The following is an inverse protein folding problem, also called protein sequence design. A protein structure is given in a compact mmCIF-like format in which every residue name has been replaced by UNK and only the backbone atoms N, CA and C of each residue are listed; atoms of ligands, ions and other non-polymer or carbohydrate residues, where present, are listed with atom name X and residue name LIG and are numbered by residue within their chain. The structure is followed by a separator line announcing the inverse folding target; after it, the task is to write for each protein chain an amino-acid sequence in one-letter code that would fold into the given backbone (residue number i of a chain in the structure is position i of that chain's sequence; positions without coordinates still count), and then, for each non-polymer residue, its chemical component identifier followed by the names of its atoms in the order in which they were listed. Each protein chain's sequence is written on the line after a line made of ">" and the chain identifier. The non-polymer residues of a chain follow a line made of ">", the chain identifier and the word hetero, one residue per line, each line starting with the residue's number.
data_IF_829195094667
#
_entry.id   IF_829195094667
#
_cell.length_a   1.000
_cell.length_b   1.000
_cell.length_c   1.000
_cell.angle_alpha   90.00
_cell.angle_beta   90.00
_cell.angle_gamma   90.00
#
_symmetry.space_group_name_H-M   'P 1'
#
loop_
_entity.id
_entity.type
_entity.pdbx_description
1 polymer ?
#
# COMPACT_ATOMS: atom_id res chain seq x y z
N UNK A 1 -17.46 29.43 -47.92
CA UNK A 1 -17.07 30.09 -45.95
C UNK A 1 -18.14 28.83 -45.29
N UNK A 2 -19.49 28.73 -45.01
CA UNK A 2 -20.13 28.19 -44.32
C UNK A 2 -19.79 26.84 -44.07
N UNK A 3 -19.21 25.71 -44.77
CA UNK A 3 -18.57 24.57 -44.76
C UNK A 3 -17.59 24.76 -43.88
N UNK A 4 -16.99 25.53 -44.27
CA UNK A 4 -15.22 25.51 -43.25
C UNK A 4 -15.72 25.95 -41.92
N UNK A 5 -16.47 26.86 -41.30
CA UNK A 5 -17.38 27.08 -40.13
C UNK A 5 -17.88 25.92 -39.68
N UNK A 6 -18.61 25.31 -40.26
CA UNK A 6 -19.08 23.73 -40.00
C UNK A 6 -18.79 22.84 -39.78
N UNK A 7 -17.39 22.88 -40.08
CA UNK A 7 -16.66 21.97 -39.85
C UNK A 7 -15.63 22.40 -38.75
N UNK A 8 -15.10 23.20 -38.49
CA UNK A 8 -14.47 23.47 -37.49
C UNK A 8 -15.30 23.85 -36.25
N UNK A 9 -16.59 23.92 -36.42
CA UNK A 9 -17.62 24.19 -35.21
C UNK A 9 -17.61 22.83 -34.80
N UNK A 10 -18.16 21.53 -35.91
CA UNK A 10 -17.98 20.28 -35.40
C UNK A 10 -16.94 19.38 -34.85
N UNK A 11 -15.84 20.21 -35.41
CA UNK A 11 -14.33 19.40 -34.53
C UNK A 11 -14.29 20.17 -32.95
N UNK A 12 -14.10 21.79 -33.11
CA UNK A 12 -13.98 22.65 -31.78
C UNK A 12 -15.16 21.16 -30.99
N UNK A 13 -16.48 21.04 -30.75
CA UNK A 13 -17.11 20.43 -29.95
C UNK A 13 -17.25 18.86 -29.72
N UNK A 14 -16.31 18.18 -30.91
CA UNK A 14 -15.44 17.07 -30.33
C UNK A 14 -14.18 17.24 -29.77
N UNK A 15 -13.35 17.97 -30.13
CA UNK A 15 -12.43 18.17 -29.00
C UNK A 15 -12.76 18.37 -27.56
N UNK A 16 -13.64 19.23 -27.32
CA UNK A 16 -14.14 19.82 -26.08
C UNK A 16 -15.02 18.24 -25.04
N UNK A 17 -15.78 17.57 -26.27
CA UNK A 17 -16.55 16.29 -25.29
C UNK A 17 -15.41 15.62 -25.37
N UNK A 18 -14.19 15.30 -26.51
CA UNK A 18 -13.40 14.32 -25.85
C UNK A 18 -12.36 14.75 -24.68
N UNK A 19 -11.97 16.16 -24.41
CA UNK A 19 -11.20 16.77 -23.10
C UNK A 19 -12.25 16.45 -22.02
N UNK A 20 -13.67 16.37 -22.02
CA UNK A 20 -14.44 16.44 -20.70
C UNK A 20 -14.52 15.27 -20.52
N UNK A 21 -14.67 14.31 -21.43
CA UNK A 21 -14.40 12.13 -21.25
C UNK A 21 -12.98 11.69 -20.50
N UNK A 22 -11.79 12.87 -20.83
CA UNK A 22 -10.52 12.59 -20.62
C UNK A 22 -10.52 13.01 -19.29
N UNK A 23 -10.76 14.02 -18.98
CA UNK A 23 -10.88 14.88 -17.77
C UNK A 23 -12.01 13.76 -16.63
N UNK A 24 -13.02 13.15 -17.22
CA UNK A 24 -13.82 12.74 -16.09
C UNK A 24 -13.51 11.32 -15.69
N UNK A 25 -12.36 10.73 -16.87
CA UNK A 25 -11.98 9.30 -16.69
C UNK A 25 -10.68 9.75 -15.88
N UNK A 26 -9.39 10.86 -15.63
CA UNK A 26 -8.86 11.22 -15.49
C UNK A 26 -9.43 11.45 -13.58
N UNK A 27 -10.58 11.56 -13.75
CA UNK A 27 -11.07 12.23 -12.30
C UNK A 27 -11.61 10.76 -11.68
N UNK A 28 -12.09 10.20 -12.32
CA UNK A 28 -12.98 8.83 -12.03
C UNK A 28 -11.50 8.05 -11.34
N UNK A 29 -10.43 7.88 -12.39
CA UNK A 29 -9.66 7.02 -12.20
C UNK A 29 -8.66 7.49 -10.90
N UNK A 30 -8.38 8.86 -10.29
CA UNK A 30 -8.34 9.37 -9.35
C UNK A 30 -8.92 9.21 -8.01
N UNK A 31 -10.40 9.27 -8.48
CA UNK A 31 -11.05 8.89 -7.32
C UNK A 31 -11.05 7.41 -6.73
N UNK A 32 -10.66 6.37 -7.70
CA UNK A 32 -10.40 4.71 -7.47
C UNK A 32 -9.40 4.93 -6.77
N UNK A 33 -8.29 5.49 -6.76
CA UNK A 33 -6.62 5.81 -6.28
C UNK A 33 -6.87 6.28 -5.11
N UNK A 34 -7.45 7.41 -4.65
CA UNK A 34 -8.39 8.01 -3.64
C UNK A 34 -9.78 8.00 -2.72
N UNK A 35 -10.15 6.53 -3.40
CA UNK A 35 -10.97 5.98 -2.72
C UNK A 35 -10.92 5.45 -1.31
N UNK A 36 -9.58 5.37 -0.88
CA UNK A 36 -9.77 6.09 0.52
C UNK A 36 -10.01 6.99 1.32
N UNK A 37 -10.76 7.22 2.02
CA UNK A 37 -11.61 8.17 2.51
C UNK A 37 -10.91 9.53 3.18
N UNK A 38 -11.44 10.83 3.17
CA UNK A 38 -10.30 11.89 3.24
C UNK A 38 -10.11 11.76 4.52
N UNK A 39 -8.86 11.18 4.84
CA UNK A 39 -8.39 11.34 6.26
C UNK A 39 -8.81 12.48 6.93
N UNK A 40 -9.34 12.73 8.09
CA UNK A 40 -9.37 13.98 9.15
C UNK A 40 -8.02 13.99 9.26
N UNK A 41 -7.72 15.10 8.88
CA UNK A 41 -6.64 16.14 9.68
C UNK A 41 -5.34 15.16 10.67
N UNK A 42 -4.78 13.94 9.89
CA UNK A 42 -3.59 13.53 9.71
C UNK A 42 -2.96 13.54 8.37
N UNK A 43 -1.51 13.51 8.54
CA UNK A 43 -0.78 13.25 7.67
C UNK A 43 -1.14 12.88 6.09
N UNK A 44 -1.32 13.63 5.16
CA UNK A 44 -1.74 12.82 3.43
C UNK A 44 -0.77 11.84 3.36
N UNK A 45 -0.32 10.76 3.97
CA UNK A 45 0.66 9.49 3.74
C UNK A 45 0.56 8.47 4.29
N UNK A 46 -0.55 8.62 5.37
CA UNK A 46 -0.91 7.53 6.09
C UNK A 46 -1.72 6.60 5.41
N UNK A 47 -0.96 5.59 4.95
CA UNK A 47 -1.71 4.14 4.32
C UNK A 47 -2.71 3.90 5.45
N UNK A 48 -2.40 3.54 6.51
CA UNK A 48 -3.39 3.28 7.56
C UNK A 48 -4.05 4.05 8.47
N UNK A 49 -5.03 3.88 8.77
CA UNK A 49 -5.56 4.86 8.97
C UNK A 49 -5.78 4.93 11.05
N UNK A 50 -4.91 4.12 11.93
CA UNK A 50 -4.37 4.36 12.84
C UNK A 50 -3.17 4.97 13.15
N UNK A 51 -3.74 6.22 14.35
CA UNK A 51 -2.78 7.11 14.04
C UNK A 51 -1.43 6.15 15.12
N UNK A 52 -0.09 6.97 14.90
CA UNK A 52 0.87 6.82 16.07
C UNK A 52 0.23 6.66 17.27
N UNK A 53 0.85 5.48 18.18
CA UNK A 53 0.36 5.63 19.57
C UNK A 53 -0.53 4.47 19.81
N UNK A 54 -1.39 4.58 18.87
CA UNK A 54 -3.01 3.94 18.76
C UNK A 54 -2.19 1.75 18.84
N UNK A 55 -2.74 1.03 19.17
CA UNK A 55 -2.67 -0.18 19.97
C UNK A 55 -3.13 -1.04 18.35
N UNK A 56 -2.68 -1.92 17.89
CA UNK A 56 -3.55 -2.30 16.56
C UNK A 56 -4.47 -3.54 17.34
N UNK A 57 -5.35 -3.83 16.77
CA UNK A 57 -6.41 -4.69 17.13
C UNK A 57 -5.85 -6.16 17.27
N UNK A 58 -6.90 -6.78 17.91
CA UNK A 58 -6.65 -7.99 18.00
C UNK A 58 -6.93 -9.03 16.36
N UNK A 59 -5.92 -9.61 16.33
CA UNK A 59 -6.02 -10.55 14.53
C UNK A 59 -5.71 -11.69 15.26
N UNK A 60 -6.09 -12.84 14.32
CA UNK A 60 -5.30 -14.36 14.27
C UNK A 60 -5.11 -14.38 12.78
N UNK A 61 -3.95 -14.80 12.35
CA UNK A 61 -3.58 -15.02 11.14
C UNK A 61 -2.33 -15.89 10.86
N UNK A 62 -2.56 -16.56 10.10
CA UNK A 62 -1.08 -17.71 9.84
C UNK A 62 0.01 -17.08 8.31
N UNK A 63 1.25 -17.47 8.52
CA UNK A 63 2.33 -17.03 7.37
C UNK A 63 2.30 -17.85 7.25
N UNK A 64 2.70 -18.36 5.54
CA UNK A 64 2.95 -18.98 4.68
C UNK A 64 3.89 -20.30 5.11
N UNK A 65 4.78 -20.26 6.58
CA UNK A 65 4.88 -21.53 6.73
C UNK A 65 3.79 -22.40 8.19
N UNK A 66 2.73 -21.69 7.83
CA UNK A 66 1.76 -22.45 9.10
C UNK A 66 1.43 -21.54 10.43
N UNK A 67 2.79 -20.72 10.96
CA UNK A 67 3.08 -20.49 12.06
C UNK A 67 1.70 -19.45 12.01
N UNK A 68 1.16 -19.87 13.75
CA UNK A 68 0.25 -18.46 14.21
C UNK A 68 0.89 -17.13 14.36
N UNK A 69 0.36 -16.31 13.80
CA UNK A 69 0.68 -15.06 13.84
C UNK A 69 -0.57 -13.95 14.52
N UNK A 70 -0.35 -13.34 15.57
CA UNK A 70 -1.11 -12.75 16.71
C UNK A 70 -0.57 -11.30 16.50
N UNK A 71 -1.61 -10.43 17.48
CA UNK A 71 -0.51 -9.32 17.94
C UNK A 71 0.22 -9.24 18.70
N UNK A 72 0.24 -10.56 19.73
CA UNK A 72 1.56 -10.69 20.56
C UNK A 72 2.85 -11.24 20.08
N UNK A 73 2.59 -11.83 18.47
CA UNK A 73 3.98 -11.97 17.47
C UNK A 73 4.68 -10.88 17.36
N UNK A 74 3.82 -9.46 17.17
CA UNK A 74 4.46 -7.88 16.95
C UNK A 74 5.34 -7.27 17.92
N UNK A 75 6.99 -7.61 17.35
CA UNK A 75 7.81 -7.17 18.10
C UNK A 75 8.25 -5.13 17.77
N UNK A 76 8.42 -4.90 19.30
CA UNK A 76 9.18 -3.64 19.08
C UNK A 76 9.85 -3.16 17.90
N UNK A 77 10.02 -2.12 16.85
CA UNK A 77 10.90 -2.30 16.27
C UNK A 77 10.27 -2.66 14.58
N UNK A 78 9.78 -3.74 14.60
CA UNK A 78 9.36 -4.29 13.74
C UNK A 78 8.44 -3.58 12.31
N UNK A 79 8.43 -4.04 11.47
CA UNK A 79 8.38 -3.56 9.94
C UNK A 79 6.81 -4.53 9.94
N UNK A 80 6.24 -4.00 9.56
CA UNK A 80 5.15 -4.51 8.77
C UNK A 80 4.27 -3.88 7.64
N UNK A 81 4.83 -4.90 6.25
CA UNK A 81 4.45 -4.52 5.00
C UNK A 81 3.30 -4.63 4.52
N UNK A 82 2.42 -3.93 4.08
CA UNK A 82 0.98 -4.22 3.44
C UNK A 82 1.31 -4.16 1.79
N UNK A 83 1.41 -4.63 1.15
CA UNK A 83 1.22 -5.11 -0.27
C UNK A 83 0.59 -5.86 -0.88
N UNK A 84 0.33 -5.38 -2.21
CA UNK A 84 -1.01 -6.18 -2.85
C UNK A 84 -0.09 -6.13 -4.46
N UNK A 85 0.12 -7.76 -5.37
CA UNK A 85 -0.26 -8.25 -6.57
C UNK A 85 -1.03 -7.37 -7.34
N UNK A 86 -0.68 -7.14 -8.41
CA UNK A 86 -1.57 -6.60 -9.55
C UNK A 86 -1.31 -4.83 -9.06
N UNK A 87 -1.00 -4.55 -7.78
CA UNK A 87 -0.92 -2.92 -7.81
C UNK A 87 0.91 -3.00 -8.14
N UNK A 88 0.78 -1.61 -9.18
CA UNK A 88 2.02 -1.21 -9.88
C UNK A 88 3.23 -0.77 -8.81
N UNK A 89 2.81 0.01 -8.04
CA UNK A 89 3.68 0.71 -6.84
C UNK A 89 4.29 -0.27 -5.84
N UNK A 90 3.46 -1.52 -5.90
CA UNK A 90 3.68 -2.44 -4.91
C UNK A 90 4.66 -3.25 -5.71
N UNK A 91 5.10 -3.13 -6.70
CA UNK A 91 5.74 -3.86 -7.64
C UNK A 91 6.96 -3.53 -7.68
N UNK A 92 7.03 -2.10 -8.02
CA UNK A 92 8.33 -0.79 -8.22
C UNK A 92 8.82 -1.07 -6.62
N UNK A 93 8.07 -0.88 -5.75
CA UNK A 93 8.83 -1.57 -3.99
C UNK A 93 9.44 -2.19 -3.75
N UNK A 94 9.19 -3.05 -4.38
CA UNK A 94 9.28 -4.75 -3.80
C UNK A 94 10.59 -5.18 -3.46
N UNK A 95 11.28 -4.82 -4.90
CA UNK A 95 12.95 -4.64 -4.54
C UNK A 95 13.34 -4.07 -3.10
N UNK A 96 12.81 -2.90 -3.41
CA UNK A 96 13.15 -2.27 -1.90
C UNK A 96 12.69 -2.87 -0.25
N UNK A 97 11.67 -3.38 -0.30
CA UNK A 97 11.36 -4.07 0.53
C UNK A 97 12.17 -5.23 1.31
N UNK A 98 12.63 -5.96 -0.08
CA UNK A 98 13.27 -7.12 0.14
C UNK A 98 14.86 -6.52 0.60
N UNK A 99 15.60 -5.41 0.00
CA UNK A 99 16.73 -4.99 0.67
C UNK A 99 16.31 -4.07 1.93
N UNK A 100 15.31 -4.12 2.26
CA UNK A 100 14.56 -3.50 3.55
C UNK A 100 14.84 -4.14 4.71
N UNK A 101 14.25 -5.50 4.28
CA UNK A 101 14.05 -6.58 5.07
C UNK A 101 15.58 -7.55 5.19
N UNK A 102 16.67 -7.48 4.14
CA UNK A 102 17.57 -8.05 4.91
C UNK A 102 18.70 -7.27 5.18
N UNK A 103 18.60 -5.90 5.39
CA UNK A 103 18.81 -5.20 6.29
C UNK A 103 18.77 -4.83 7.63
N UNK A 104 17.19 -5.57 8.17
CA UNK A 104 16.88 -5.79 9.55
C UNK A 104 16.94 -6.66 9.66
N UNK A 105 17.42 -7.71 9.04
CA UNK A 105 17.63 -8.99 9.95
C UNK A 105 16.36 -10.08 9.70
N UNK A 106 16.15 -11.47 10.30
CA UNK A 106 15.52 -12.63 10.12
C UNK A 106 14.50 -12.32 11.49
N UNK A 107 13.10 -12.36 10.88
CA UNK A 107 12.00 -11.90 11.95
C UNK A 107 12.00 -10.52 12.74
N UNK A 108 12.17 -9.75 11.29
CA UNK A 108 12.20 -8.09 11.83
C UNK A 108 11.38 -7.28 10.91
N UNK A 109 10.62 -8.53 9.84
CA UNK A 109 9.85 -7.95 9.16
C UNK A 109 8.65 -8.45 8.79
N UNK A 110 7.61 -8.27 8.65
CA UNK A 110 6.25 -8.76 8.11
C UNK A 110 5.60 -8.44 7.40
N UNK A 111 5.71 -8.98 6.07
CA UNK A 111 5.14 -8.88 4.94
C UNK A 111 3.71 -9.59 4.67
N UNK A 112 3.04 -8.63 4.72
CA UNK A 112 1.48 -8.85 4.77
C UNK A 112 1.16 -8.37 3.11
N UNK A 113 0.80 -10.00 2.00
CA UNK A 113 0.60 -9.88 1.01
C UNK A 113 -0.99 -9.96 0.39
N UNK A 114 -1.61 -8.51 0.47
CA UNK A 114 -2.80 -8.69 0.69
C UNK A 114 -3.88 -8.73 -0.98
N UNK A 115 -4.60 -9.71 -1.07
CA UNK A 115 -5.17 -9.91 -2.34
C UNK A 115 -6.63 -9.20 -2.15
N UNK A 116 -6.98 -9.35 -3.79
CA UNK A 116 -8.16 -8.20 -4.55
C UNK A 116 -8.97 -9.54 -4.64
N UNK A 117 -9.94 -9.82 -4.57
CA UNK A 117 -10.80 -10.83 -5.37
C UNK A 117 -10.80 -10.43 -6.91
N UNK A 118 -10.89 -9.32 -7.19
CA UNK A 118 -11.50 -9.13 -8.57
C UNK A 118 -10.44 -8.90 -9.35
N UNK A 119 -9.28 -8.83 -8.79
CA UNK A 119 -8.27 -8.89 -10.20
C UNK A 119 -7.01 -10.09 -10.60
N UNK A 120 -7.55 -10.87 -10.04
CA UNK A 120 -7.08 -12.41 -10.51
C UNK A 120 -5.61 -12.81 -9.74
N UNK A 121 -4.98 -11.66 -9.44
CA UNK A 121 -3.34 -11.41 -9.66
C UNK A 121 -3.04 -12.97 -8.54
N UNK A 122 -2.00 -13.36 -8.32
CA UNK A 122 -1.24 -14.27 -7.72
C UNK A 122 -0.56 -13.80 -6.80
N UNK A 123 -0.64 -14.38 -5.39
CA UNK A 123 0.71 -13.97 -4.48
C UNK A 123 1.82 -14.70 -4.88
N UNK A 124 1.82 -15.85 -5.50
CA UNK A 124 3.08 -16.48 -5.54
C UNK A 124 4.46 -15.60 -6.13
N UNK A 125 4.51 -14.77 -6.48
CA UNK A 125 5.65 -13.82 -7.12
C UNK A 125 6.16 -12.89 -5.97
N UNK A 126 5.62 -12.56 -5.22
CA UNK A 126 5.35 -11.68 -4.17
C UNK A 126 5.90 -12.76 -3.02
N UNK A 127 5.18 -13.77 -2.87
CA UNK A 127 5.47 -14.92 -1.57
C UNK A 127 6.78 -15.13 -1.77
N UNK A 128 7.61 -15.91 -3.04
CA UNK A 128 9.08 -16.28 -3.46
C UNK A 128 10.01 -14.78 -2.98
N UNK A 129 9.85 -13.99 -3.23
CA UNK A 129 10.18 -13.08 -3.37
C UNK A 129 11.07 -12.45 -2.00
N UNK A 130 9.81 -12.47 -0.59
CA UNK A 130 9.85 -12.29 0.49
C UNK A 130 10.56 -13.40 1.06
N UNK A 131 9.38 -14.25 1.20
CA UNK A 131 9.44 -15.67 2.00
C UNK A 131 11.25 -15.70 2.59
N UNK A 132 12.40 -15.81 1.69
CA UNK A 132 13.81 -15.60 2.04
C UNK A 132 13.88 -14.51 3.28
N UNK A 133 13.59 -13.59 3.20
CA UNK A 133 14.25 -12.51 4.01
C UNK A 133 12.85 -12.04 4.76
N UNK A 134 11.34 -12.21 5.15
CA UNK A 134 10.59 -11.90 5.19
C UNK A 134 9.61 -12.81 5.99
N UNK A 135 8.91 -12.62 7.15
CA UNK A 135 7.71 -13.25 7.67
C UNK A 135 6.58 -12.79 6.58
N UNK A 136 6.15 -14.08 5.45
CA UNK A 136 4.88 -13.61 5.13
C UNK A 136 3.58 -13.96 5.06
N UNK A 137 2.78 -12.71 5.46
CA UNK A 137 1.21 -13.78 5.65
C UNK A 137 0.30 -13.43 3.97
N UNK A 138 -0.27 -13.95 3.92
CA UNK A 138 -1.43 -14.23 2.95
C UNK A 138 -2.70 -13.56 3.39
N UNK A 139 -3.12 -12.74 3.22
CA UNK A 139 -4.65 -11.85 3.62
C UNK A 139 -5.33 -11.60 2.44
N UNK A 140 -6.42 -11.05 2.97
CA UNK A 140 -7.43 -10.40 2.08
C UNK A 140 -7.48 -8.87 2.48
N UNK A 141 -7.94 -8.05 1.75
CA UNK A 141 -8.06 -6.67 1.88
C UNK A 141 -9.46 -6.54 3.64
N UNK A 142 -10.48 -6.99 3.28
CA UNK A 142 -11.19 -7.35 4.41
C UNK A 142 -11.13 -8.14 5.53
N UNK A 143 -9.71 -9.19 5.28
CA UNK A 143 -9.15 -9.88 6.46
C UNK A 143 -8.81 -9.14 7.64
N UNK A 144 -8.70 -10.08 8.91
CA UNK A 144 -8.61 -9.44 10.08
C UNK A 144 -7.48 -9.14 10.38
N UNK A 145 -6.53 -9.38 9.68
CA UNK A 145 -5.15 -8.51 9.76
C UNK A 145 -5.09 -7.21 9.06
N UNK A 146 -5.84 -7.12 7.79
CA UNK A 146 -5.55 -5.75 7.12
C UNK A 146 -6.49 -4.71 8.45
N UNK A 147 -7.87 -5.94 8.64
CA UNK A 147 -9.33 -4.35 9.67
C UNK A 147 -8.20 -4.22 10.66
N UNK A 148 -7.26 -5.12 11.68
CA UNK A 148 -6.83 -4.66 12.90
C UNK A 148 -6.04 -3.84 12.33
N UNK A 149 -5.28 -3.64 11.41
CA UNK A 149 -4.31 -2.05 11.25
C UNK A 149 -5.18 -1.22 10.39
N UNK A 150 -6.45 -1.08 10.25
CA UNK A 150 -6.96 0.00 9.85
C UNK A 150 -6.79 0.65 8.23
N UNK A 151 -5.93 -0.99 7.48
CA UNK A 151 -5.34 -0.61 5.95
C UNK A 151 -6.40 0.09 4.94
N UNK A 152 -6.33 1.06 4.75
CA UNK A 152 -7.11 1.89 3.73
C UNK A 152 -6.47 2.31 2.56
N UNK A 153 -5.04 1.70 2.13
CA UNK A 153 -4.05 2.30 1.33
C UNK A 153 -3.11 0.97 1.09
N UNK A 154 -2.85 0.59 -0.14
CA UNK A 154 -0.87 0.10 -0.83
C UNK A 154 -0.34 1.28 -1.76
N UNK A 155 1.24 0.58 -1.25
CA UNK A 155 1.86 -0.05 -0.57
C UNK A 155 1.58 0.85 1.01
N UNK A 156 2.05 0.05 1.83
CA UNK A 156 1.73 0.78 3.12
C UNK A 156 2.84 -0.13 4.29
N UNK A 157 3.59 0.75 5.23
CA UNK A 157 4.67 0.72 5.85
C UNK A 157 4.03 0.62 7.23
N UNK A 158 3.96 0.11 8.24
CA UNK A 158 3.81 0.13 9.63
C UNK A 158 5.10 -0.66 10.59
N UNK A 159 5.25 0.79 11.75
CA UNK A 159 6.67 0.41 12.34
C UNK A 159 6.05 0.03 14.00
N UNK A 160 5.99 -0.93 14.42
CA UNK A 160 6.15 -1.68 15.14
C UNK A 160 6.62 -0.62 16.95
N UNK A 161 5.60 -0.16 17.69
CA UNK A 161 6.42 0.10 18.72
C UNK A 161 6.03 -0.64 19.94
N UNK A 162 6.26 -0.31 21.49
CA UNK A 162 6.26 -1.13 22.07
C UNK A 162 4.68 -1.82 22.39
N UNK A 163 4.64 -2.83 22.80
CA UNK A 163 2.79 -3.39 23.33
C UNK A 163 2.27 -3.68 22.30
N UNK A 164 2.17 -3.75 21.06
CA UNK A 164 1.52 -3.66 19.55
C UNK A 164 1.07 -2.35 18.81
N UNK A 165 1.69 -1.19 20.20
CA UNK A 165 1.62 0.07 19.13
C UNK A 165 2.50 0.27 17.76
N UNK A 166 1.58 1.40 17.19
CA UNK A 166 1.53 2.08 15.99
C UNK A 166 3.19 3.09 16.65
N UNK A 167 4.72 2.74 16.45
CA UNK A 167 5.47 3.67 16.16
C UNK A 167 5.52 4.57 15.20
N UNK A 168 5.05 4.51 13.74
CA UNK A 168 5.37 5.02 12.46
C UNK A 168 4.54 4.47 11.85
N UNK A 169 3.77 5.12 10.54
CA UNK A 169 3.53 4.54 9.28
C UNK A 169 3.23 5.53 8.23
N UNK A 170 3.72 4.94 7.15
CA UNK A 170 3.68 5.34 5.68
C UNK A 170 4.81 5.04 4.77
N UNK A 171 4.16 5.08 3.65
CA UNK A 171 5.41 4.58 2.40
C UNK A 171 6.69 4.76 2.65
N UNK A 172 6.99 5.62 2.96
CA UNK A 172 8.70 6.10 3.15
C UNK A 172 9.17 4.79 3.60
N UNK A 173 8.57 4.24 4.66
CA UNK A 173 9.23 2.99 5.76
C UNK A 173 9.35 2.18 5.15
N UNK A 174 8.97 1.58 3.75
CA UNK A 174 9.36 0.29 2.53
C UNK A 174 10.25 0.72 1.90
N UNK A 175 10.82 1.73 2.10
CA UNK A 175 12.21 1.94 1.59
C UNK A 175 13.65 1.93 2.55
N UNK A 176 14.27 1.40 2.21
CA UNK A 176 15.74 1.77 2.80
C UNK A 176 15.93 3.08 3.02
N UNK A 177 16.19 3.21 4.46
CA UNK A 177 16.77 4.83 4.27
C UNK A 177 17.90 5.35 3.36
N UNK A 178 17.72 5.63 2.06
CA UNK A 178 18.89 6.36 2.13
C UNK A 178 19.87 6.77 3.08
N UNK A 179 20.87 7.03 3.47
CA UNK A 179 21.71 8.07 4.19
C UNK A 179 21.38 9.43 3.52
N UNK A 180 20.70 10.16 4.16
CA UNK A 180 20.77 11.60 3.61
C UNK A 180 21.44 12.08 3.63
N UNK A 181 22.11 12.25 2.55
CA UNK A 181 23.74 13.42 2.77
C UNK A 181 23.38 14.66 3.29
N UNK A 182 23.80 14.47 4.89
CA UNK A 182 23.64 15.74 5.26
C UNK A 182 24.64 16.37 4.26
N UNK A 183 24.37 17.17 3.98
CA UNK A 183 24.99 18.13 2.79
C UNK A 183 24.80 19.41 3.02
N UNK A 184 26.13 19.97 3.74
CA UNK A 184 26.90 21.44 4.36
C UNK A 184 25.88 22.54 4.62
#
# INVERSE_FOLDING_TARGET
>A
MAYLTAVVTLFGLLSIANLILTLGVVRRLRAQRDGSPPAAKGDPFQGSGLSVGQRVGGFSAHDTEGRPLTRDSLREGMLVAFLSPGCLPCEELLPSVVESARAAGPGRVLAAVVLNEDDGARPDAFVAALSPVATVVVTRLDGELARAFDIQGMPTGVRMGREGRIADSGRALLRVPHPTRAGA
#
